data_IF_068478846185
#
_entry.id   IF_068478846185
#
_cell.length_a   1.000
_cell.length_b   1.000
_cell.length_c   1.000
_cell.angle_alpha   90.00
_cell.angle_beta   90.00
_cell.angle_gamma   90.00
#
_symmetry.space_group_name_H-M   'P 1'
#
loop_
_entity.id
_entity.type
_entity.pdbx_description
1 polymer ?
#
# COMPACT_ATOMS: atom_id res chain seq x y z
N UNK A 1 -6.46 -82.47 -37.92
CA UNK A 1 -5.72 -81.38 -37.73
C UNK A 1 -5.91 -79.77 -37.12
N UNK A 2 -6.23 -79.82 -36.00
CA UNK A 2 -6.48 -78.71 -35.46
C UNK A 2 -5.70 -77.75 -35.13
N UNK A 3 -5.93 -76.40 -36.07
CA UNK A 3 -4.74 -75.58 -35.57
C UNK A 3 -5.29 -74.96 -34.63
N UNK A 4 -4.49 -74.64 -33.31
CA UNK A 4 -5.35 -73.69 -31.94
C UNK A 4 -4.84 -72.40 -32.31
N UNK A 5 -5.48 -71.11 -32.45
CA UNK A 5 -5.07 -70.12 -32.27
C UNK A 5 -4.67 -69.49 -30.84
N UNK A 6 -3.84 -69.01 -30.51
CA UNK A 6 -3.68 -68.25 -29.34
C UNK A 6 -4.13 -67.01 -29.33
N UNK A 7 -5.06 -66.70 -29.13
CA UNK A 7 -4.80 -64.99 -29.06
C UNK A 7 -4.35 -64.33 -27.43
N UNK A 8 -3.42 -63.98 -27.92
CA UNK A 8 -2.53 -63.15 -26.73
C UNK A 8 -3.17 -61.39 -26.56
N UNK A 9 -4.44 -61.27 -25.67
CA UNK A 9 -4.77 -60.29 -24.80
C UNK A 9 -3.70 -59.06 -24.70
N UNK A 10 -2.79 -58.26 -25.21
CA UNK A 10 -1.95 -56.97 -24.21
C UNK A 10 -3.15 -56.29 -23.40
N UNK A 11 -2.65 -56.83 -22.38
CA UNK A 11 -3.44 -55.64 -21.79
C UNK A 11 -2.57 -54.33 -21.55
N UNK A 12 -2.90 -53.17 -21.95
CA UNK A 12 -2.15 -52.33 -22.01
C UNK A 12 -2.79 -51.19 -20.56
N UNK A 13 -1.43 -51.26 -19.32
CA UNK A 13 -1.75 -50.81 -18.07
C UNK A 13 -1.43 -49.27 -18.54
N UNK A 14 -2.81 -48.47 -18.78
CA UNK A 14 -2.23 -47.14 -18.80
C UNK A 14 -2.33 -46.47 -17.41
N UNK A 15 -1.00 -46.48 -17.03
CA UNK A 15 -0.49 -45.98 -15.41
C UNK A 15 -0.85 -44.72 -16.05
N UNK A 16 -1.97 -43.52 -15.70
CA UNK A 16 -2.39 -42.28 -15.72
C UNK A 16 -1.18 -41.77 -14.57
N UNK A 17 -0.24 -41.56 -14.87
CA UNK A 17 0.73 -40.31 -14.48
C UNK A 17 -0.68 -38.95 -13.76
N UNK A 18 -0.71 -39.08 -13.23
CA UNK A 18 -1.22 -37.53 -12.46
C UNK A 18 0.47 -36.75 -12.12
N UNK A 19 0.94 -36.09 -12.91
CA UNK A 19 1.40 -35.12 -12.81
C UNK A 19 0.93 -34.14 -11.63
N UNK A 20 1.64 -34.11 -10.85
CA UNK A 20 1.19 -32.64 -9.95
C UNK A 20 1.67 -31.91 -10.33
N UNK A 21 0.64 -31.17 -10.98
CA UNK A 21 0.88 -29.77 -11.49
C UNK A 21 1.81 -28.98 -10.46
N UNK A 22 3.37 -28.88 -10.55
CA UNK A 22 4.28 -28.09 -9.52
C UNK A 22 3.31 -26.76 -9.10
N UNK A 23 3.11 -26.53 -7.69
CA UNK A 23 2.13 -25.37 -7.35
C UNK A 23 3.18 -24.49 -7.88
N UNK A 24 2.21 -23.11 -8.31
CA UNK A 24 3.42 -21.96 -8.70
C UNK A 24 3.38 -21.10 -6.97
N UNK A 25 4.94 -21.04 -6.96
CA UNK A 25 5.16 -20.29 -6.10
C UNK A 25 5.46 -18.78 -6.00
N UNK A 26 5.07 -18.13 -4.30
CA UNK A 26 4.31 -16.77 -5.06
C UNK A 26 5.37 -16.15 -3.53
N UNK A 27 6.41 -15.28 -4.22
CA UNK A 27 7.33 -14.97 -2.89
C UNK A 27 6.88 -13.39 -2.35
N UNK A 28 6.51 -12.86 -1.29
CA UNK A 28 6.36 -11.79 -0.67
C UNK A 28 7.89 -11.26 0.57
N UNK A 29 8.25 -9.90 0.15
CA UNK A 29 9.36 -9.40 0.67
C UNK A 29 8.57 -8.33 1.62
N UNK A 30 8.57 -8.38 2.77
CA UNK A 30 8.05 -7.15 3.63
C UNK A 30 8.97 -6.09 4.36
N UNK A 31 8.63 -4.58 4.35
CA UNK A 31 9.44 -3.91 4.84
C UNK A 31 9.38 -3.68 6.25
N UNK A 32 8.28 -4.62 7.04
CA UNK A 32 8.30 -4.20 8.76
C UNK A 32 7.14 -5.65 9.03
N UNK A 33 6.88 -5.71 10.10
CA UNK A 33 6.36 -6.76 10.55
C UNK A 33 5.01 -6.95 9.97
N UNK A 34 3.76 -8.26 9.92
CA UNK A 34 2.72 -8.09 9.43
C UNK A 34 1.73 -7.06 10.27
N UNK A 35 1.83 -7.96 11.89
CA UNK A 35 0.53 -7.14 12.45
C UNK A 35 -0.25 -7.53 12.20
N UNK A 36 -0.97 -6.46 12.58
CA UNK A 36 -3.20 -6.81 12.36
C UNK A 36 -3.43 -4.69 11.87
N UNK A 37 -2.22 -4.57 11.44
CA UNK A 37 -2.45 -2.99 10.95
C UNK A 37 -1.68 -2.37 9.95
N UNK A 38 -1.57 -1.50 8.95
CA UNK A 38 -0.41 -0.94 8.29
C UNK A 38 -0.20 -1.52 7.25
N UNK A 39 0.67 -1.27 6.52
CA UNK A 39 1.32 -1.36 5.19
C UNK A 39 1.35 -2.89 5.28
N UNK A 40 2.52 -3.18 5.75
CA UNK A 40 2.85 -4.62 5.80
C UNK A 40 1.32 -5.85 5.67
N UNK A 41 0.42 -5.71 6.86
CA UNK A 41 -0.74 -6.45 7.18
C UNK A 41 -1.27 -6.00 5.90
N UNK A 42 -1.94 -4.76 5.16
CA UNK A 42 -2.49 -4.71 3.70
C UNK A 42 -2.04 -6.05 3.25
N UNK A 43 -0.44 -5.74 3.21
CA UNK A 43 0.28 -6.81 2.01
C UNK A 43 -0.17 -8.34 2.08
N UNK A 44 0.06 -8.21 3.38
CA UNK A 44 -0.14 -10.09 4.10
C UNK A 44 -2.09 -10.11 3.41
N UNK A 45 -2.63 -9.62 3.95
CA UNK A 45 -3.78 -10.01 3.56
C UNK A 45 -4.19 -10.28 1.95
N UNK A 46 -3.17 -9.49 1.28
CA UNK A 46 -3.30 -9.65 -0.59
C UNK A 46 -2.75 -11.10 -0.53
N UNK A 47 -1.97 -11.20 0.00
CA UNK A 47 -0.78 -12.83 0.14
C UNK A 47 -2.02 -14.00 0.43
N UNK A 48 -3.41 -13.69 1.96
CA UNK A 48 -3.93 -14.57 1.94
C UNK A 48 -4.97 -14.35 0.80
N UNK A 49 -5.05 -13.32 0.43
CA UNK A 49 -6.47 -13.41 -1.13
C UNK A 49 -6.03 -14.25 -2.01
N UNK A 50 -4.67 -14.47 -2.24
CA UNK A 50 -4.11 -15.52 -3.31
C UNK A 50 -4.08 -16.91 -2.87
N UNK A 51 -4.03 -17.23 -1.74
CA UNK A 51 -4.29 -18.30 -1.10
C UNK A 51 -5.65 -18.70 -1.58
N UNK A 52 -6.73 -18.18 -0.47
CA UNK A 52 -8.01 -18.50 -1.08
C UNK A 52 -8.86 -18.61 -2.14
N UNK A 53 -7.59 -17.65 -3.39
CA UNK A 53 -8.10 -17.51 -4.55
C UNK A 53 -8.14 -18.72 -5.38
N UNK A 54 -6.85 -19.07 -5.21
CA UNK A 54 -6.02 -20.39 -6.02
C UNK A 54 -6.41 -21.73 -4.92
N UNK A 55 -6.17 -21.94 -3.97
CA UNK A 55 -5.97 -22.94 -2.80
C UNK A 55 -4.40 -23.38 -3.02
N UNK A 56 -4.77 -25.20 -3.36
CA UNK A 56 -3.54 -26.07 -4.10
C UNK A 56 -2.69 -25.80 -5.15
N UNK A 57 -3.04 -25.07 -5.76
CA UNK A 57 -2.88 -24.05 -7.01
C UNK A 57 -1.20 -23.65 -7.01
N UNK A 58 -1.28 -22.93 -5.45
CA UNK A 58 -0.25 -22.03 -5.15
C UNK A 58 0.40 -22.25 -4.05
N UNK A 59 1.60 -22.20 -3.65
CA UNK A 59 2.49 -21.87 -2.54
C UNK A 59 2.94 -20.59 -2.19
N UNK A 60 2.24 -19.72 -0.96
CA UNK A 60 2.74 -18.77 -0.85
C UNK A 60 4.44 -18.66 0.28
N UNK A 61 5.26 -17.82 0.20
CA UNK A 61 6.09 -17.54 1.08
C UNK A 61 6.67 -16.25 1.51
N UNK A 62 7.12 -15.60 2.24
CA UNK A 62 7.26 -14.31 3.04
C UNK A 62 8.14 -14.29 3.83
N UNK A 63 8.87 -13.41 4.05
CA UNK A 63 10.25 -12.70 4.69
C UNK A 63 9.57 -11.39 5.44
N UNK A 64 9.69 -10.99 7.00
CA UNK A 64 9.12 -9.80 7.55
C UNK A 64 10.40 -9.04 7.52
N UNK A 65 10.02 -8.01 7.61
CA UNK A 65 11.24 -6.63 8.46
C UNK A 65 12.77 -6.82 7.85
N UNK A 66 12.42 -7.24 6.38
CA UNK A 66 13.87 -7.45 5.34
C UNK A 66 14.22 -5.56 5.29
N UNK A 67 15.37 -5.16 5.78
CA UNK A 67 15.95 -4.23 5.68
C UNK A 67 16.48 -3.85 4.03
N UNK A 68 16.72 -2.59 3.75
CA UNK A 68 17.18 -2.16 2.34
C UNK A 68 18.53 -2.62 2.07
N UNK A 69 18.84 -2.12 0.98
CA UNK A 69 20.28 -2.43 0.27
C UNK A 69 20.44 -3.83 0.09
N UNK A 70 21.60 -3.96 0.54
CA UNK A 70 21.99 -5.53 0.26
C UNK A 70 21.51 -6.52 0.90
N UNK A 71 20.36 -6.40 1.54
CA UNK A 71 19.80 -7.46 2.26
C UNK A 71 18.60 -7.89 1.71
N UNK A 72 18.23 -6.38 0.97
CA UNK A 72 16.56 -6.69 0.04
C UNK A 72 16.90 -7.81 -1.21
N UNK A 73 18.08 -7.79 -1.61
CA UNK A 73 19.08 -8.10 -2.64
C UNK A 73 19.45 -9.78 -2.23
N UNK A 74 20.03 -9.75 -1.44
CA UNK A 74 19.89 -11.51 -0.79
C UNK A 74 18.55 -12.26 -0.80
N UNK A 75 17.69 -11.21 -0.20
CA UNK A 75 16.51 -11.93 0.30
C UNK A 75 15.59 -12.37 -1.32
N UNK A 76 15.41 -11.57 -2.11
CA UNK A 76 14.92 -11.67 -3.27
C UNK A 76 15.61 -12.23 -4.07
N UNK A 77 17.11 -12.73 -3.94
CA UNK A 77 17.85 -13.67 -4.60
C UNK A 77 17.44 -15.24 -4.26
N UNK A 78 17.60 -15.08 -3.07
CA UNK A 78 17.30 -16.71 -2.53
C UNK A 78 15.59 -16.64 -2.71
N UNK A 79 14.68 -16.29 -2.59
CA UNK A 79 13.70 -16.60 -2.75
C UNK A 79 13.51 -16.69 -4.55
N UNK A 80 13.92 -16.25 -5.29
CA UNK A 80 14.31 -16.73 -7.12
C UNK A 80 15.00 -17.95 -7.01
N UNK A 81 15.84 -18.29 -6.51
CA UNK A 81 16.70 -19.31 -6.37
C UNK A 81 15.99 -20.49 -5.94
N UNK A 82 15.03 -20.02 -4.79
CA UNK A 82 14.06 -21.46 -4.04
C UNK A 82 13.15 -21.94 -5.02
N UNK A 83 12.84 -21.30 -6.28
CA UNK A 83 12.35 -21.46 -7.56
C UNK A 83 10.90 -20.61 -7.35
N UNK A 84 10.80 -19.28 -7.08
CA UNK A 84 9.47 -18.58 -6.99
C UNK A 84 9.51 -18.32 -8.29
N UNK A 85 7.76 -18.50 -8.73
CA UNK A 85 7.93 -17.80 -10.22
C UNK A 85 7.30 -16.68 -10.27
N UNK A 86 6.82 -16.13 -8.74
CA UNK A 86 6.58 -14.46 -9.13
C UNK A 86 7.22 -13.96 -7.85
N UNK A 87 7.44 -12.89 -7.74
CA UNK A 87 8.27 -12.08 -6.23
C UNK A 87 7.33 -10.89 -6.20
N UNK A 88 6.76 -9.96 -5.16
CA UNK A 88 6.58 -8.77 -4.25
C UNK A 88 7.22 -8.59 -3.48
N UNK A 89 8.28 -6.99 -3.74
CA UNK A 89 8.70 -6.51 -2.52
C UNK A 89 7.79 -5.35 -2.77
N UNK A 90 7.81 -4.90 -1.27
CA UNK A 90 6.79 -4.15 -0.60
C UNK A 90 6.96 -2.69 -0.28
N UNK A 91 8.16 -2.45 -1.18
CA UNK A 91 8.65 -0.99 -0.45
C UNK A 91 9.67 -0.70 -1.56
N UNK A 92 9.05 1.18 -1.16
CA UNK A 92 10.39 1.94 -2.47
C UNK A 92 11.56 1.55 -2.65
N UNK A 93 12.04 1.29 -1.56
CA UNK A 93 13.77 1.04 -1.13
C UNK A 93 14.06 -0.47 -1.94
N UNK A 94 13.07 -1.36 -2.05
CA UNK A 94 13.38 -2.30 -2.79
C UNK A 94 13.40 -2.26 -4.64
N UNK A 95 13.21 -1.15 -4.78
CA UNK A 95 13.63 -1.10 -6.12
C UNK A 95 14.48 -1.19 -7.39
N UNK A 96 16.31 -0.84 -6.28
CA UNK A 96 17.62 -1.02 -7.08
C UNK A 96 17.46 -2.85 -6.84
N UNK A 97 17.38 -3.08 -5.64
CA UNK A 97 17.71 -4.53 -5.20
C UNK A 97 17.39 -5.48 -6.18
N UNK A 98 15.60 -5.29 -6.49
CA UNK A 98 14.94 -5.91 -7.46
C UNK A 98 14.97 -5.94 -8.78
N UNK A 99 15.33 -4.81 -8.68
CA UNK A 99 16.01 -4.52 -10.52
C UNK A 99 17.19 -5.06 -10.93
N UNK A 100 18.03 -5.54 -10.33
CA UNK A 100 19.46 -6.28 -10.20
C UNK A 100 19.27 -7.48 -10.42
N UNK A 101 17.89 -7.95 -8.89
CA UNK A 101 17.76 -9.19 -9.43
C UNK A 101 16.92 -9.58 -10.77
N UNK A 102 16.47 -9.07 -10.75
CA UNK A 102 15.12 -9.41 -11.89
C UNK A 102 16.13 -9.41 -13.37
N UNK A 103 17.57 -9.00 -13.67
CA UNK A 103 18.29 -9.31 -14.49
C UNK A 103 18.98 -10.88 -14.55
N UNK A 104 18.99 -11.38 -13.01
CA UNK A 104 19.92 -12.32 -13.07
C UNK A 104 18.72 -13.34 -13.24
N UNK A 105 17.36 -13.31 -12.95
CA UNK A 105 16.15 -14.54 -13.39
C UNK A 105 15.18 -14.31 -14.13
N UNK A 106 15.87 -13.57 -15.54
CA UNK A 106 14.51 -13.92 -16.48
C UNK A 106 13.44 -14.21 -16.46
N UNK A 107 13.24 -15.62 -16.30
CA UNK A 107 11.83 -16.42 -16.35
C UNK A 107 10.66 -16.10 -14.89
N UNK A 108 11.44 -15.72 -13.58
CA UNK A 108 10.80 -15.26 -12.75
C UNK A 108 9.98 -14.19 -12.58
N UNK A 109 8.62 -13.73 -12.21
CA UNK A 109 8.29 -12.77 -12.61
C UNK A 109 8.63 -11.47 -11.24
N UNK A 110 8.57 -10.11 -11.19
CA UNK A 110 8.93 -9.69 -10.50
C UNK A 110 7.96 -8.40 -10.13
N UNK A 111 6.98 -8.22 -9.04
CA UNK A 111 6.26 -6.77 -8.80
C UNK A 111 6.60 -6.01 -7.96
N UNK A 112 7.22 -4.86 -8.18
CA UNK A 112 7.72 -3.57 -6.97
C UNK A 112 6.32 -3.17 -6.49
N UNK A 113 6.10 -2.59 -5.53
CA UNK A 113 5.24 -1.89 -4.81
C UNK A 113 6.33 -0.41 -5.06
N UNK A 114 5.27 1.05 -5.21
CA UNK A 114 5.59 2.08 -5.29
C UNK A 114 6.92 2.45 -5.94
N UNK A 115 7.56 1.58 -7.01
CA UNK A 115 8.40 1.92 -7.88
C UNK A 115 7.88 3.02 -8.98
N UNK A 116 9.35 3.06 -9.90
CA UNK A 116 9.07 3.76 -10.90
C UNK A 116 10.21 3.32 -12.32
N UNK A 117 11.18 1.97 -12.00
CA UNK A 117 11.73 1.32 -12.91
C UNK A 117 11.02 0.02 -13.28
N UNK A 118 11.17 -0.37 -14.47
CA UNK A 118 10.29 -1.57 -14.98
C UNK A 118 11.97 -2.35 -15.72
N UNK A 119 11.79 -3.59 -16.11
CA UNK A 119 12.54 -4.26 -17.01
C UNK A 119 11.33 -5.08 -18.02
N UNK A 120 12.13 -6.19 -18.72
CA UNK A 120 11.07 -7.10 -19.38
C UNK A 120 10.54 -8.43 -18.01
N UNK A 121 10.76 -8.53 -17.06
CA UNK A 121 10.11 -9.47 -16.11
C UNK A 121 10.03 -8.63 -14.64
N UNK A 122 10.03 -7.22 -14.71
CA UNK A 122 9.64 -6.48 -13.51
C UNK A 122 8.65 -5.41 -13.63
N UNK A 123 7.74 -5.51 -13.05
CA UNK A 123 6.33 -4.28 -12.97
C UNK A 123 6.66 -3.26 -11.45
N UNK A 124 5.87 -2.41 -12.08
CA UNK A 124 5.40 -1.35 -11.01
C UNK A 124 4.13 -1.39 -10.47
N UNK A 125 4.04 -1.36 -9.36
CA UNK A 125 2.29 -0.79 -8.87
C UNK A 125 2.08 -0.05 -7.72
N UNK A 126 1.73 0.78 -7.79
CA UNK A 126 1.28 1.71 -6.61
C UNK A 126 -0.16 2.22 -6.76
N UNK A 127 -0.41 3.10 -5.23
CA UNK A 127 -1.58 3.63 -5.17
C UNK A 127 -1.86 4.98 -5.67
N UNK A 128 -3.23 5.97 -5.73
CA UNK A 128 -3.41 7.54 -5.63
C UNK A 128 -3.43 7.44 -4.36
N UNK A 129 -2.86 7.29 -3.53
CA UNK A 129 -2.96 7.23 -1.95
C UNK A 129 -3.29 9.04 -1.33
N UNK A 130 -3.23 9.79 -2.24
CA UNK A 130 -3.35 10.71 -2.14
C UNK A 130 -4.52 11.52 -2.06
N UNK A 131 -5.46 10.78 -2.88
CA UNK A 131 -6.92 10.92 -2.78
C UNK A 131 -7.54 10.58 -1.34
N UNK A 132 -7.26 10.09 -0.78
CA UNK A 132 -7.62 9.69 0.37
C UNK A 132 -7.17 10.74 1.48
N UNK A 133 -5.95 11.21 1.42
CA UNK A 133 -5.36 12.56 1.59
C UNK A 133 -6.19 13.44 1.72
N UNK A 134 -6.51 14.36 0.91
CA UNK A 134 -7.31 14.97 0.54
C UNK A 134 -8.33 15.06 1.18
N UNK A 135 -9.21 13.69 1.05
CA UNK A 135 -10.58 13.34 1.85
C UNK A 135 -10.26 13.79 3.48
N UNK A 136 -9.20 13.37 4.04
CA UNK A 136 -8.71 13.23 5.18
C UNK A 136 -8.40 15.00 5.85
N UNK A 137 -7.95 15.51 4.73
CA UNK A 137 -8.05 17.12 4.83
C UNK A 137 -9.00 18.06 4.54
N UNK A 138 -9.97 17.55 4.24
CA UNK A 138 -11.39 18.38 3.98
C UNK A 138 -12.19 17.93 5.42
N UNK A 139 -12.12 16.60 6.25
CA UNK A 139 -12.32 16.34 7.30
C UNK A 139 -11.60 17.49 8.18
N UNK A 140 -10.39 17.54 8.30
CA UNK A 140 -9.41 17.97 8.83
C UNK A 140 -9.82 19.98 9.21
N UNK A 141 -10.62 19.79 7.91
CA UNK A 141 -10.75 21.79 7.90
C UNK A 141 -12.02 21.79 8.59
N UNK A 142 -13.15 21.09 8.96
CA UNK A 142 -14.14 20.79 9.47
C UNK A 142 -14.17 20.95 11.06
N UNK A 143 -12.94 19.49 11.37
CA UNK A 143 -13.28 19.24 12.55
C UNK A 143 -12.33 19.66 13.75
N UNK A 144 -10.96 20.31 13.01
CA UNK A 144 -10.31 21.28 13.47
C UNK A 144 -11.03 22.43 14.26
N UNK A 145 -10.83 22.31 15.56
CA UNK A 145 -11.32 23.63 16.61
C UNK A 145 -10.30 24.70 16.26
N UNK A 146 -9.02 24.23 16.04
CA UNK A 146 -7.67 25.17 16.54
C UNK A 146 -7.69 25.65 14.86
N UNK A 147 -7.89 24.87 13.98
CA UNK A 147 -7.53 25.49 12.64
C UNK A 147 -6.00 24.46 12.13
N UNK A 148 -6.00 23.63 13.15
CA UNK A 148 -4.45 22.98 13.12
C UNK A 148 -4.30 21.69 13.10
N UNK A 149 -3.28 21.09 12.21
CA UNK A 149 -2.95 19.95 12.07
C UNK A 149 -1.59 19.46 11.87
N UNK A 150 -1.38 18.58 12.92
CA UNK A 150 0.47 17.95 13.19
C UNK A 150 0.43 16.40 11.89
N UNK A 151 1.52 16.46 10.91
CA UNK A 151 1.44 15.44 9.87
C UNK A 151 2.76 14.81 10.54
N UNK A 152 2.95 13.90 11.04
CA UNK A 152 3.98 12.38 11.01
C UNK A 152 4.38 11.70 9.51
N UNK A 153 5.39 12.74 9.35
CA UNK A 153 6.24 11.88 7.93
C UNK A 153 6.94 11.35 7.69
N UNK A 154 7.07 10.39 7.09
CA UNK A 154 8.55 8.92 7.12
C UNK A 154 9.72 9.59 6.21
N UNK A 155 9.43 9.36 5.06
CA UNK A 155 10.88 9.82 4.10
C UNK A 155 10.60 10.79 3.22
N UNK A 156 11.39 11.70 2.79
CA UNK A 156 11.10 12.80 1.95
C UNK A 156 11.03 12.06 0.74
N UNK A 157 10.07 11.85 -0.08
CA UNK A 157 9.93 10.83 -1.34
C UNK A 157 8.91 11.67 -2.29
N UNK A 158 8.56 11.51 -3.09
CA UNK A 158 7.51 11.82 -4.10
C UNK A 158 6.18 11.67 -3.49
N UNK A 159 5.84 10.46 -2.97
CA UNK A 159 4.32 9.95 -2.91
C UNK A 159 4.11 10.69 -1.28
N UNK A 160 5.16 10.50 -0.37
CA UNK A 160 5.16 11.41 1.08
C UNK A 160 4.03 12.82 1.01
N UNK A 161 5.44 13.60 0.01
CA UNK A 161 5.26 14.87 0.21
C UNK A 161 3.79 15.39 -0.78
N UNK A 162 3.87 14.35 -1.82
CA UNK A 162 2.13 14.51 -2.60
C UNK A 162 0.72 13.99 -1.54
N UNK A 163 1.28 13.65 -0.48
CA UNK A 163 -0.37 13.33 0.13
C UNK A 163 0.34 13.73 1.21
N UNK A 164 1.18 15.11 1.81
CA UNK A 164 0.98 16.07 2.30
C UNK A 164 0.74 17.13 1.98
N UNK A 165 0.80 17.43 0.58
CA UNK A 165 0.32 18.13 -0.22
C UNK A 165 -1.59 18.26 -0.40
N UNK A 166 -1.69 17.07 -1.15
CA UNK A 166 -3.30 16.68 -1.03
C UNK A 166 -3.93 17.06 0.32
N UNK A 167 -3.38 16.49 1.27
CA UNK A 167 -4.32 16.98 2.61
C UNK A 167 -4.57 18.41 3.21
N UNK A 168 -2.65 19.22 2.83
CA UNK A 168 -3.32 20.42 3.26
C UNK A 168 -4.20 21.38 2.01
N UNK A 169 -4.23 20.96 1.14
CA UNK A 169 -5.03 21.08 -0.17
C UNK A 169 -6.29 20.53 0.39
N UNK A 170 -7.12 19.87 0.67
CA UNK A 170 -8.61 19.95 1.58
C UNK A 170 -8.71 20.66 2.50
N UNK A 171 -7.62 20.69 3.55
CA UNK A 171 -7.57 21.26 4.72
C UNK A 171 -8.46 22.88 4.31
N UNK A 172 -7.64 23.56 3.41
CA UNK A 172 -7.42 24.47 3.17
C UNK A 172 -8.69 24.72 2.37
N UNK A 173 -9.29 23.94 1.16
CA UNK A 173 -10.64 24.44 0.82
C UNK A 173 -11.56 25.01 1.64
N UNK A 174 -11.58 24.22 3.01
CA UNK A 174 -12.63 24.37 3.40
C UNK A 174 -12.36 25.40 4.53
N UNK A 175 -10.71 25.44 5.27
CA UNK A 175 -10.86 26.55 6.25
C UNK A 175 -9.45 27.12 5.46
N UNK A 176 -9.08 28.62 4.94
CA UNK A 176 -8.55 28.72 4.29
C UNK A 176 -7.37 29.49 4.93
N UNK A 177 -7.12 29.75 6.58
CA UNK A 177 -6.27 29.42 7.52
C UNK A 177 -5.84 28.61 8.54
N UNK A 178 -6.08 27.16 7.29
CA UNK A 178 -5.75 26.11 7.91
C UNK A 178 -4.27 26.16 8.14
N UNK A 179 -3.43 25.59 9.02
CA UNK A 179 -2.59 25.42 9.45
C UNK A 179 -1.70 24.05 9.91
N UNK A 180 -0.45 23.30 9.38
CA UNK A 180 -0.16 22.28 9.26
C UNK A 180 1.39 22.20 9.82
N UNK A 181 1.52 21.67 10.56
CA UNK A 181 3.07 21.27 11.32
C UNK A 181 3.33 19.98 10.94
N UNK A 182 4.41 19.55 10.47
CA UNK A 182 5.46 18.35 10.12
C UNK A 182 6.58 18.01 10.76
N UNK A 183 6.55 16.61 11.25
CA UNK A 183 7.67 16.12 11.91
C UNK A 183 8.01 14.91 10.79
N UNK A 184 9.24 14.97 10.16
CA UNK A 184 9.64 13.89 9.91
C UNK A 184 10.43 12.84 10.91
N UNK A 185 10.40 12.23 10.51
CA UNK A 185 11.03 10.80 11.54
C UNK A 185 12.02 9.69 11.01
N UNK A 186 11.92 9.91 9.87
CA UNK A 186 12.75 9.02 8.81
C UNK A 186 12.41 7.40 9.41
N UNK A 187 11.44 6.90 9.20
CA UNK A 187 11.36 5.79 9.47
C UNK A 187 9.95 4.90 8.92
N UNK A 188 9.77 4.42 8.30
CA UNK A 188 8.53 3.70 8.42
C UNK A 188 7.03 2.85 9.19
N UNK A 189 8.05 2.67 10.63
CA UNK A 189 7.34 1.87 11.72
C UNK A 189 8.58 1.96 12.42
N UNK A 190 8.01 2.84 13.80
CA UNK A 190 9.25 3.18 14.87
C UNK A 190 7.72 3.67 15.61
N UNK A 191 7.22 2.56 16.50
CA UNK A 191 6.14 3.45 17.29
C UNK A 191 6.74 4.33 18.79
N UNK A 192 7.45 4.05 19.16
CA UNK A 192 8.62 4.81 19.50
C UNK A 192 8.26 6.54 19.31
N UNK A 193 8.88 6.62 17.81
CA UNK A 193 9.20 8.10 17.37
C UNK A 193 7.87 8.45 17.07
N UNK A 194 7.10 7.88 16.28
CA UNK A 194 5.61 7.79 15.88
C UNK A 194 4.72 8.52 17.13
N UNK A 195 4.96 7.84 18.44
CA UNK A 195 3.87 8.09 19.50
C UNK A 195 4.66 9.51 19.70
N UNK A 196 6.20 10.04 20.25
CA UNK A 196 6.61 11.27 20.26
C UNK A 196 6.28 12.09 19.74
N UNK A 197 6.22 12.26 17.96
CA UNK A 197 6.23 13.15 17.02
C UNK A 197 5.12 13.86 17.05
N UNK A 198 3.88 12.63 17.78
CA UNK A 198 2.18 12.67 17.73
C UNK A 198 2.66 13.60 19.54
N UNK A 199 2.81 13.65 20.20
CA UNK A 199 3.04 14.29 21.29
C UNK A 199 3.56 15.95 21.04
N UNK A 200 4.88 15.92 20.46
CA UNK A 200 5.23 17.00 19.91
C UNK A 200 4.31 18.04 19.23
N UNK A 201 3.81 17.64 18.24
CA UNK A 201 2.75 18.33 17.60
C UNK A 201 1.52 18.46 18.44
N UNK A 202 1.25 17.95 19.08
CA UNK A 202 -0.16 18.13 20.04
C UNK A 202 0.32 18.98 20.96
N UNK A 203 1.38 18.85 21.53
CA UNK A 203 1.77 20.17 22.24
C UNK A 203 2.00 21.41 21.89
N UNK A 204 2.66 21.27 20.36
CA UNK A 204 2.29 23.04 19.56
C UNK A 204 1.26 23.01 18.90
N UNK A 205 0.02 22.71 19.66
CA UNK A 205 -1.68 22.61 19.20
C UNK A 205 -2.33 22.33 18.24
N UNK A 206 -1.60 21.17 17.48
CA UNK A 206 -2.43 20.39 17.04
C UNK A 206 -3.49 19.47 18.09
N UNK A 207 -4.58 19.91 17.12
CA UNK A 207 -5.70 19.33 17.71
C UNK A 207 -6.62 18.07 16.02
N UNK A 208 -5.90 17.67 15.64
CA UNK A 208 -5.66 16.70 14.56
C UNK A 208 -4.61 16.02 14.22
N UNK A 209 -4.30 15.07 14.50
CA UNK A 209 -2.96 13.72 13.74
C UNK A 209 -3.07 13.13 12.46
N UNK A 210 -2.30 13.48 11.65
CA UNK A 210 -2.29 12.27 10.51
C UNK A 210 -1.33 11.66 10.45
N UNK A 211 -0.65 10.74 9.87
CA UNK A 211 0.95 10.05 9.58
C UNK A 211 0.51 9.08 8.13
N UNK A 212 1.59 9.89 7.95
CA UNK A 212 2.54 8.52 6.80
C UNK A 212 3.48 7.56 7.10
N UNK A 213 3.50 6.72 8.65
CA UNK A 213 3.96 5.89 9.14
C UNK A 213 2.55 5.00 9.53
N UNK A 214 3.47 3.52 9.77
CA UNK A 214 2.50 2.31 9.98
C UNK A 214 2.32 1.96 11.41
N UNK A 215 2.81 2.87 12.24
CA UNK A 215 2.22 2.01 13.71
C UNK A 215 0.91 2.68 14.42
N UNK A 216 0.12 2.07 15.41
CA UNK A 216 -1.16 2.91 15.83
C UNK A 216 -0.98 3.71 16.39
N UNK A 217 0.85 4.13 16.94
CA UNK A 217 1.11 4.66 18.08
C UNK A 217 0.95 6.16 18.38
N UNK A 218 0.85 6.63 17.15
CA UNK A 218 0.37 8.11 17.03
C UNK A 218 -1.18 8.61 17.34
N UNK A 219 -1.81 7.57 16.66
CA UNK A 219 -3.63 7.45 17.26
C UNK A 219 -3.75 7.19 18.27
N UNK A 220 -2.78 6.02 19.25
CA UNK A 220 -3.35 6.38 20.72
C UNK A 220 -2.92 7.61 21.28
N UNK A 221 -1.66 8.31 21.28
CA UNK A 221 -1.33 9.55 21.73
C UNK A 221 -2.25 10.37 21.52
N UNK A 222 -3.04 10.53 19.93
CA UNK A 222 -3.97 11.75 19.93
C UNK A 222 -4.99 11.29 20.85
N UNK A 223 -5.42 9.98 21.01
CA UNK A 223 -6.63 9.68 21.31
C UNK A 223 -6.74 9.87 23.59
N UNK A 224 -5.65 9.42 23.54
CA UNK A 224 -4.89 9.61 24.99
C UNK A 224 -5.40 11.67 25.28
N UNK A 225 -4.52 12.20 24.50
CA UNK A 225 -4.55 13.37 24.57
C UNK A 225 -6.09 14.31 24.48
N UNK A 226 -7.61 13.25 23.94
CA UNK A 226 -8.48 13.95 23.91
C UNK A 226 -8.71 14.55 22.05
N UNK A 227 -7.67 14.57 21.04
CA UNK A 227 -7.68 15.20 19.48
C UNK A 227 -8.35 14.16 19.12
N UNK A 228 -8.19 14.21 18.15
CA UNK A 228 -8.67 13.23 16.61
C UNK A 228 -7.14 12.68 15.96
N UNK A 229 -7.89 11.71 15.27
CA UNK A 229 -6.68 11.57 14.26
C UNK A 229 -7.41 10.90 13.03
N UNK A 230 -6.31 10.37 11.91
CA UNK A 230 -6.46 9.69 10.42
C UNK A 230 -5.92 8.25 10.79
N UNK A 231 -6.48 7.20 10.57
CA UNK A 231 -5.32 5.52 10.48
C UNK A 231 -4.80 5.73 9.02
N UNK A 232 -4.03 4.73 8.93
CA UNK A 232 -2.39 4.59 7.28
C UNK A 232 -3.22 3.40 7.07
N UNK A 233 -2.87 3.63 5.89
CA UNK A 233 -2.76 1.98 5.18
C UNK A 233 -3.78 1.17 5.49
N UNK A 234 -4.62 0.96 6.43
CA UNK A 234 -5.24 0.14 7.45
C UNK A 234 -6.62 0.86 7.97
N UNK A 235 -7.47 0.35 8.11
CA UNK A 235 -8.25 0.86 9.34
C UNK A 235 -7.92 0.41 10.62
N UNK A 236 -7.66 1.20 11.18
CA UNK A 236 -7.00 1.28 13.08
C UNK A 236 -7.70 1.72 14.13
N UNK A 237 -9.27 1.25 13.68
CA UNK A 237 -10.33 2.35 15.10
C UNK A 237 -10.08 1.11 15.78
N UNK A 238 -10.02 -0.37 16.46
CA UNK A 238 -9.71 -1.11 17.49
C UNK A 238 -8.46 -0.31 18.34
N UNK A 239 -8.01 0.71 17.72
CA UNK A 239 -6.78 1.38 18.36
C UNK A 239 -6.67 2.76 18.91
N UNK A 240 -7.65 3.36 18.51
CA UNK A 240 -7.70 5.04 18.95
C UNK A 240 -9.78 5.05 18.76
N UNK A 241 -10.21 3.93 19.01
CA UNK A 241 -12.29 4.41 18.74
C UNK A 241 -12.62 5.83 19.14
N UNK A 242 -12.05 6.48 19.71
CA UNK A 242 -12.58 7.87 19.80
C UNK A 242 -11.73 8.80 19.06
N UNK A 243 -10.57 8.55 18.43
CA UNK A 243 -10.03 9.47 18.23
C UNK A 243 -9.97 9.73 16.80
N UNK A 244 -10.62 8.17 15.79
CA UNK A 244 -10.12 8.22 14.80
C UNK A 244 -11.26 8.55 14.00
N UNK A 245 -10.78 9.65 13.08
CA UNK A 245 -12.49 10.36 12.37
C UNK A 245 -12.59 9.11 10.83
N UNK A 246 -11.64 8.66 10.14
CA UNK A 246 -11.20 7.27 9.32
C UNK A 246 -9.99 7.32 9.14
N UNK A 247 -9.55 6.06 8.32
CA UNK A 247 -8.20 6.07 7.58
C UNK A 247 -8.40 5.66 5.91
N UNK A 248 -7.37 5.89 5.53
CA UNK A 248 -6.97 5.42 3.93
C UNK A 248 -6.83 3.84 4.00
N UNK A 249 -7.20 3.11 3.36
CA UNK A 249 -7.09 1.57 3.11
C UNK A 249 -6.79 1.45 1.79
N UNK A 250 -5.04 0.85 2.18
CA UNK A 250 -4.84 0.13 0.81
C UNK A 250 -5.06 -1.27 0.67
N UNK A 251 -5.70 -1.54 -0.54
CA UNK A 251 -6.81 -2.65 -1.17
C UNK A 251 -5.32 -3.51 -1.97
N UNK A 252 -4.73 -4.08 -1.95
CA UNK A 252 -3.49 -4.46 -2.70
C UNK A 252 -4.30 -5.79 -3.38
N UNK A 253 -4.88 -6.47 -2.82
CA UNK A 253 -5.12 -7.90 -3.41
C UNK A 253 -5.99 -8.63 -4.39
N UNK A 254 -6.66 -7.42 -4.93
CA UNK A 254 -7.30 -6.96 -6.53
C UNK A 254 -6.03 -7.30 -7.14
N UNK A 255 -5.39 -6.33 -7.27
CA UNK A 255 -3.87 -6.68 -8.48
C UNK A 255 -3.11 -7.49 -7.68
N UNK A 256 -2.88 -8.07 -7.49
CA UNK A 256 -1.96 -9.14 -6.88
C UNK A 256 -2.35 -10.48 -6.84
N UNK A 257 -4.05 -10.60 -6.65
CA UNK A 257 -4.24 -11.45 -7.21
C UNK A 257 -4.24 -11.56 -8.84
N UNK A 258 -4.68 -10.91 -9.41
CA UNK A 258 -4.66 -10.65 -11.03
C UNK A 258 -3.67 -11.11 -11.40
N UNK A 259 -2.35 -10.46 -10.64
CA UNK A 259 -1.41 -10.95 -11.26
C UNK A 259 -0.37 -12.02 -10.94
N UNK A 260 -1.06 -12.67 -9.66
CA UNK A 260 -0.58 -14.50 -9.91
C UNK A 260 -1.11 -15.21 -10.99
N UNK A 261 -2.49 -15.15 -11.00
CA UNK A 261 -3.45 -15.60 -12.09
C UNK A 261 -3.20 -15.62 -13.78
N UNK A 262 -2.10 -14.04 -13.82
CA UNK A 262 -1.76 -13.69 -15.15
C UNK A 262 -0.58 -14.64 -15.25
N UNK A 263 0.45 -14.45 -13.82
CA UNK A 263 1.51 -16.14 -14.12
C UNK A 263 0.80 -17.26 -14.69
N UNK A 264 -0.49 -17.59 -13.65
CA UNK A 264 -0.50 -19.25 -14.03
C UNK A 264 -0.96 -19.48 -15.45
N UNK A 265 -1.94 -18.31 -16.25
CA UNK A 265 -2.47 -18.28 -17.34
C UNK A 265 -1.18 -18.35 -18.70
N UNK A 266 0.22 -17.69 -18.09
CA UNK A 266 1.09 -17.47 -18.98
C UNK A 266 0.62 -16.09 -19.95
N UNK A 267 0.12 -14.79 -19.39
CA UNK A 267 -0.27 -13.98 -19.86
C UNK A 267 0.21 -13.01 -19.10
N UNK A 268 1.13 -12.82 -18.20
CA UNK A 268 1.61 -11.89 -17.52
C UNK A 268 2.36 -11.27 -18.70
N UNK A 269 2.21 -9.83 -18.22
CA UNK A 269 2.98 -8.46 -19.14
C UNK A 269 3.57 -7.67 -18.10
N UNK A 270 4.83 -7.44 -18.49
CA UNK A 270 4.93 -5.77 -17.39
C UNK A 270 3.98 -4.85 -17.38
N UNK A 271 3.96 -4.04 -16.55
CA UNK A 271 2.87 -3.21 -16.60
C UNK A 271 4.00 -2.05 -15.28
N UNK A 272 3.38 -0.95 -15.70
CA UNK A 272 3.26 0.78 -14.54
C UNK A 272 1.79 0.39 -14.20
N UNK A 273 1.54 0.25 -12.86
CA UNK A 273 0.06 0.37 -12.40
C UNK A 273 -0.05 1.54 -11.34
N UNK A 274 -0.46 2.53 -11.32
CA UNK A 274 -1.14 3.00 -10.70
C UNK A 274 -2.66 3.55 -10.52
N UNK A 275 -2.91 2.60 -9.16
CA UNK A 275 -3.91 2.59 -8.94
C UNK A 275 -4.92 3.04 -8.13
N UNK A 276 -5.81 3.63 -8.11
CA UNK A 276 -6.85 4.78 -7.34
C UNK A 276 -7.91 4.33 -6.70
N UNK A 277 -8.93 5.02 -6.31
CA UNK A 277 -10.42 4.64 -5.93
C UNK A 277 -11.30 4.02 -6.74
N UNK A 278 -11.23 4.49 -7.83
CA UNK A 278 -11.48 3.60 -9.55
C UNK A 278 -11.63 2.27 -8.79
N UNK A 279 -10.04 1.86 -9.32
CA UNK A 279 -9.93 0.68 -9.55
C UNK A 279 -10.22 0.13 -8.36
N UNK A 280 -10.50 0.68 -6.74
CA UNK A 280 -11.04 0.04 -5.78
C UNK A 280 -9.19 -0.51 -4.99
N UNK A 281 -7.95 -0.05 -5.15
CA UNK A 281 -7.08 -0.03 -4.81
C UNK A 281 -6.84 0.94 -3.53
N UNK A 282 -7.39 2.30 -3.62
CA UNK A 282 -7.51 2.82 -2.46
C UNK A 282 -8.97 2.94 -1.66
N UNK A 283 -9.06 2.62 -0.80
CA UNK A 283 -10.18 2.83 -0.09
C UNK A 283 -10.68 4.00 1.51
N UNK A 284 -11.63 4.18 1.57
CA UNK A 284 -11.73 4.99 3.11
C UNK A 284 -12.19 3.83 4.11
N UNK A 285 -11.69 4.08 5.24
CA UNK A 285 -12.83 3.07 6.41
C UNK A 285 -13.91 3.89 7.14
N UNK A 286 -14.47 3.36 7.56
CA UNK A 286 -15.87 4.09 8.40
C UNK A 286 -15.61 5.76 8.43
N UNK A 287 -16.33 6.47 8.54
CA UNK A 287 -16.33 8.01 8.76
C UNK A 287 -17.01 8.20 10.50
N UNK A 288 -16.25 8.17 11.18
CA UNK A 288 -16.26 8.06 12.80
C UNK A 288 -16.35 9.24 13.24
N UNK A 289 -16.77 9.12 14.73
CA UNK A 289 -16.54 10.66 15.57
C UNK A 289 -16.62 11.70 14.94
N UNK A 290 -17.64 12.25 13.82
CA UNK A 290 -17.99 13.09 13.48
C UNK A 290 -19.43 13.33 13.20
N UNK A 291 -19.76 14.34 12.95
CA UNK A 291 -21.82 14.48 12.83
C UNK A 291 -21.59 14.50 11.16
N UNK A 292 -23.13 13.88 11.68
CA UNK A 292 -23.76 13.01 10.27
C UNK A 292 -23.40 13.72 8.90
N UNK A 293 -23.37 15.11 8.71
CA UNK A 293 -23.32 15.88 7.58
C UNK A 293 -22.00 15.97 7.34
N UNK A 294 -20.80 15.69 8.35
CA UNK A 294 -19.44 15.81 7.52
C UNK A 294 -19.26 14.30 7.07
N UNK A 295 -19.58 13.47 7.87
CA UNK A 295 -19.94 11.79 6.85
C UNK A 295 -20.35 12.20 5.88
N UNK A 296 -21.30 12.70 5.33
CA UNK A 296 -21.99 12.44 4.56
C UNK A 296 -21.14 13.35 3.04
N UNK A 297 -20.73 14.23 3.14
CA UNK A 297 -20.36 15.56 2.83
C UNK A 297 -18.56 14.62 2.39
N UNK A 298 -17.68 13.95 3.28
CA UNK A 298 -17.04 12.87 3.16
C UNK A 298 -17.06 11.51 1.86
N UNK A 299 -18.02 11.26 2.60
CA UNK A 299 -18.68 9.90 1.58
C UNK A 299 -18.99 10.84 -0.11
N UNK A 300 -19.78 11.39 -0.48
CA UNK A 300 -19.80 12.51 -1.59
C UNK A 300 -18.68 13.09 -2.05
N UNK A 301 -18.08 13.55 -1.89
CA UNK A 301 -16.53 13.59 -2.10
C UNK A 301 -15.55 12.42 -2.64
N UNK A 302 -15.74 11.08 -1.51
CA UNK A 302 -15.02 10.18 -1.97
C UNK A 302 -15.83 9.35 -3.72
N UNK A 303 -17.35 9.66 -3.35
CA UNK A 303 -17.98 9.43 -4.41
C UNK A 303 -17.46 10.03 -6.20
N UNK A 304 -17.30 11.56 -6.08
CA UNK A 304 -16.82 12.28 -7.28
C UNK A 304 -15.37 12.06 -6.90
N UNK A 305 -14.50 11.73 -6.76
CA UNK A 305 -12.95 11.24 -6.91
C UNK A 305 -13.03 10.04 -7.63
N UNK A 306 -14.45 9.18 -7.06
CA UNK A 306 -14.20 8.05 -7.55
C UNK A 306 -14.63 7.35 -8.61
N UNK A 307 -15.56 8.74 -9.50
CA UNK A 307 -16.42 8.85 -10.65
C UNK A 307 -15.49 9.67 -11.22
N UNK A 308 -14.40 10.71 -10.82
CA UNK A 308 -13.42 11.21 -11.55
C UNK A 308 -13.92 12.39 -12.15
N UNK A 309 -15.20 12.97 -11.28
CA UNK A 309 -15.79 14.57 -11.62
C UNK A 309 -15.06 15.18 -10.40
N UNK A 310 -14.49 14.76 -9.32
CA UNK A 310 -13.40 15.56 -8.27
C UNK A 310 -11.81 15.27 -9.01
N UNK A 311 -10.73 15.95 -8.92
CA UNK A 311 -9.45 15.58 -8.99
C UNK A 311 -8.98 16.72 -7.77
N UNK A 312 -8.59 16.10 -6.71
CA UNK A 312 -7.94 16.68 -5.17
C UNK A 312 -6.67 17.98 -5.78
N UNK A 313 -6.19 17.83 -6.69
CA UNK A 313 -5.00 18.39 -7.20
C UNK A 313 -5.53 19.78 -8.22
N UNK A 314 -6.87 19.50 -8.68
CA UNK A 314 -7.22 20.43 -9.82
C UNK A 314 -7.37 20.61 -11.34
N UNK A 315 -6.48 18.93 -11.58
CA UNK A 315 -6.02 19.72 -12.83
C UNK A 315 -4.90 19.84 -13.03
N UNK A 316 -4.19 20.44 -12.06
CA UNK A 316 -2.83 21.56 -12.36
C UNK A 316 -1.68 20.77 -12.36
N UNK A 317 -1.54 19.36 -12.43
CA UNK A 317 -0.15 18.86 -12.61
C UNK A 317 -0.65 17.55 -13.54
N UNK A 318 0.46 17.22 -14.29
CA UNK A 318 0.42 15.98 -14.77
C UNK A 318 0.58 14.73 -14.28
N UNK A 319 0.73 13.28 -14.41
CA UNK A 319 1.04 12.37 -14.02
C UNK A 319 2.52 12.19 -13.57
N UNK A 320 3.26 12.50 -14.81
CA UNK A 320 4.78 12.94 -14.32
C UNK A 320 4.97 13.50 -13.34
N UNK A 321 4.39 15.08 -13.45
CA UNK A 321 4.60 15.61 -12.10
C UNK A 321 4.20 15.28 -10.66
N UNK A 322 3.22 14.86 -10.98
CA UNK A 322 2.25 14.26 -9.46
C UNK A 322 3.81 12.84 -9.03
N UNK A 323 4.18 12.31 -9.32
CA UNK A 323 5.05 11.27 -9.24
C UNK A 323 6.22 11.42 -9.10
N UNK A 324 6.98 12.63 -9.64
CA UNK A 324 8.10 13.17 -9.08
C UNK A 324 8.12 14.35 -7.96
N UNK A 325 6.81 14.67 -7.69
CA UNK A 325 6.16 15.79 -6.38
C UNK A 325 7.42 15.46 -5.56
N UNK A 326 8.26 16.78 -5.57
CA UNK A 326 9.39 16.69 -4.79
C UNK A 326 9.44 18.47 -3.99
N UNK A 327 8.71 19.20 -3.83
CA UNK A 327 7.58 20.47 -3.36
C UNK A 327 6.59 20.47 -2.88
N UNK A 328 6.43 21.40 -1.78
CA UNK A 328 5.21 21.89 -1.30
C UNK A 328 4.75 22.55 -2.10
N UNK A 329 3.28 22.43 -2.06
CA UNK A 329 2.05 23.39 -2.55
C UNK A 329 2.42 24.89 -1.83
N UNK A 330 1.91 26.04 -2.01
CA UNK A 330 2.09 27.15 -1.34
C UNK A 330 1.12 27.20 -0.19
N UNK A 331 1.59 28.12 0.92
CA UNK A 331 0.96 27.45 2.06
C UNK A 331 1.49 26.99 3.15
N UNK A 332 2.39 25.68 2.98
CA UNK A 332 2.82 24.84 3.93
C UNK A 332 4.27 25.42 4.12
N UNK A 333 4.55 26.30 5.53
CA UNK A 333 5.61 26.79 5.96
C UNK A 333 6.69 25.92 6.21
N UNK A 334 7.35 24.73 6.00
CA UNK A 334 7.70 23.73 6.33
C UNK A 334 9.08 23.31 5.14
N UNK A 335 10.27 22.88 6.10
CA UNK A 335 11.35 22.57 5.18
C UNK A 335 11.25 21.26 4.70
N UNK A 336 11.38 20.47 3.89
CA UNK A 336 11.60 19.40 3.04
C UNK A 336 13.06 18.82 3.36
N UNK A 337 13.07 17.37 4.67
CA UNK A 337 14.70 17.10 4.94
C UNK A 337 15.53 17.21 3.08
N UNK A 338 16.83 16.78 3.15
CA UNK A 338 17.61 16.38 2.00
C UNK A 338 18.51 15.26 2.48
#
# INVERSE_FOLDING_TARGET
MLKKLLLASMIVLATSFSAFADKLKVGFIYVGPIGDHGWTYMHDKSRLAVEKAFGDKVETVYLESVKYGPDAERAIRAMAQDGADIIFATSFGYMEPMLKVAKEFPNVKFEHATGYKTNDNMSVYSSKFYQGRYIQGVIAGHMSKKGKAGYIASFPIPEVIRGINAFYLGATSVNPKFDLDIVWVNTWYDPGKEADAAKVLIAEGSDIITQHTDSPAALQAAEKAGVYAFGQASDMINFAPKAQLTAIIDDWAPYVVARVKAVMDGTWKKSDTWGDMKSGMVKMAPYTNMSPSIAALAAQLEGNIKNGTFDPFGGKYTTGELLGMNKYVKGIDASIPK
#
